data_IF_520925617913
#
_entry.id   IF_520925617913
#
_cell.length_a   1.000
_cell.length_b   1.000
_cell.length_c   1.000
_cell.angle_alpha   90.00
_cell.angle_beta   90.00
_cell.angle_gamma   90.00
#
_symmetry.space_group_name_H-M   'P 1'
#
loop_
_entity.id
_entity.type
_entity.pdbx_description
1 polymer ?
#
# COMPACT_ATOMS: atom_id res chain seq x y z
N UNK A 1 -21.31 11.55 -14.25
CA UNK A 1 -21.77 9.66 -13.78
C UNK A 1 -20.94 8.98 -14.67
N UNK A 2 -19.95 8.96 -14.18
CA UNK A 2 -19.17 7.68 -14.36
C UNK A 2 -20.01 6.04 -14.50
N UNK A 3 -20.11 5.64 -16.03
CA UNK A 3 -20.32 4.00 -15.73
C UNK A 3 -19.14 3.51 -14.98
N UNK A 4 -19.16 3.17 -14.04
CA UNK A 4 -18.07 2.32 -13.57
C UNK A 4 -18.17 0.66 -13.97
N UNK A 5 -19.52 0.33 -14.11
CA UNK A 5 -19.19 -1.22 -14.86
C UNK A 5 -18.61 -1.20 -15.91
N UNK A 6 -18.92 -0.57 -17.09
CA UNK A 6 -18.36 -0.38 -18.80
C UNK A 6 -17.08 -0.05 -18.67
N UNK A 7 -16.65 0.77 -17.64
CA UNK A 7 -15.42 0.89 -17.54
C UNK A 7 -14.13 0.07 -16.84
N UNK A 8 -14.94 -1.12 -15.79
CA UNK A 8 -14.10 -1.95 -15.42
C UNK A 8 -14.37 -3.39 -15.40
N UNK A 9 -15.22 -3.38 -16.97
CA UNK A 9 -15.68 -4.61 -17.45
C UNK A 9 -14.30 -5.00 -18.21
N UNK A 10 -14.24 -6.69 -17.63
CA UNK A 10 -13.26 -7.18 -18.01
C UNK A 10 -11.71 -7.06 -17.47
N UNK A 11 -11.76 -6.37 -16.68
CA UNK A 11 -10.57 -6.02 -15.61
C UNK A 11 -10.52 -6.99 -14.65
N UNK A 12 -9.24 -7.49 -14.22
CA UNK A 12 -8.74 -8.24 -13.10
C UNK A 12 -8.49 -8.16 -11.72
N UNK A 13 -7.77 -6.75 -12.06
CA UNK A 13 -7.56 -5.59 -10.87
C UNK A 13 -7.99 -4.32 -10.90
N UNK A 14 -7.93 -3.45 -9.54
CA UNK A 14 -8.55 -2.11 -9.86
C UNK A 14 -8.09 -1.22 -8.14
N UNK A 15 -7.05 -0.85 -8.48
CA UNK A 15 -6.13 -0.09 -7.62
C UNK A 15 -6.93 2.06 -7.39
N UNK A 16 -6.54 1.65 -6.12
CA UNK A 16 -6.91 3.43 -6.07
C UNK A 16 -5.91 3.97 -5.00
N UNK A 17 -5.68 5.49 -4.56
CA UNK A 17 -4.60 5.57 -3.26
C UNK A 17 -5.43 6.42 -2.42
N UNK A 18 -5.29 6.61 -1.24
CA UNK A 18 -5.84 7.33 -0.54
C UNK A 18 -5.49 9.04 -1.01
N UNK A 19 -4.56 9.28 -1.45
CA UNK A 19 -4.46 10.82 -2.40
C UNK A 19 -5.78 11.37 -3.24
N UNK A 20 -6.73 10.25 -3.86
CA UNK A 20 -7.81 10.92 -4.48
C UNK A 20 -9.05 11.09 -3.71
N UNK A 21 -9.63 10.14 -2.65
CA UNK A 21 -10.51 11.08 -1.79
C UNK A 21 -10.18 12.07 -0.85
N UNK A 22 -8.75 12.34 -0.68
CA UNK A 22 -8.58 13.49 0.10
C UNK A 22 -8.46 14.91 -0.79
N UNK A 23 -8.77 14.77 -1.94
CA UNK A 23 -9.12 16.34 -2.68
C UNK A 23 -9.90 16.61 -2.25
N UNK A 24 -11.56 15.81 -2.77
CA UNK A 24 -12.67 16.47 -2.42
C UNK A 24 -13.47 15.31 -2.12
N UNK A 25 -15.09 15.67 -1.59
CA UNK A 25 -15.91 15.13 -1.78
C UNK A 25 -16.23 13.95 -2.74
N UNK A 26 -16.41 14.76 -3.90
CA UNK A 26 -16.71 14.17 -5.03
C UNK A 26 -15.74 13.42 -5.88
N UNK A 27 -14.24 13.16 -5.16
CA UNK A 27 -13.77 12.23 -5.48
C UNK A 27 -13.23 10.84 -4.70
N UNK A 28 -14.28 11.36 -3.73
CA UNK A 28 -14.53 10.11 -2.34
C UNK A 28 -15.46 9.86 -2.79
N UNK A 29 -16.19 9.94 -3.81
CA UNK A 29 -17.43 9.51 -3.48
C UNK A 29 -17.08 8.51 -5.42
N UNK A 30 -16.57 9.44 -6.04
CA UNK A 30 -16.33 8.54 -6.91
C UNK A 30 -15.60 7.13 -6.82
N UNK A 31 -14.70 7.64 -5.79
CA UNK A 31 -13.67 5.76 -5.40
C UNK A 31 -14.21 5.08 -4.80
N UNK A 32 -15.64 5.53 -3.78
CA UNK A 32 -16.70 4.53 -3.11
C UNK A 32 -17.50 3.96 -4.63
N UNK A 33 -17.90 4.25 -5.55
CA UNK A 33 -18.81 4.41 -6.58
C UNK A 33 -18.09 3.02 -7.55
N UNK A 34 -16.41 3.41 -7.70
CA UNK A 34 -15.84 2.81 -8.33
C UNK A 34 -15.20 1.15 -7.57
N UNK A 35 -15.22 1.46 -6.26
CA UNK A 35 -14.90 0.42 -5.62
C UNK A 35 -15.82 -0.70 -5.02
N UNK A 36 -17.25 0.24 -5.28
CA UNK A 36 -18.57 -0.64 -5.22
C UNK A 36 -18.56 -1.50 -6.42
N UNK A 37 -18.51 -0.87 -7.54
CA UNK A 37 -18.55 -1.56 -9.09
C UNK A 37 -17.65 -2.69 -9.14
N UNK A 38 -16.23 -2.60 -9.08
CA UNK A 38 -15.54 -3.62 -9.29
C UNK A 38 -15.61 -4.34 -8.54
N UNK A 39 -16.36 -4.52 -6.89
CA UNK A 39 -16.90 -5.22 -5.96
C UNK A 39 -17.99 -6.25 -6.31
N UNK A 40 -19.27 -5.42 -7.41
CA UNK A 40 -20.09 -6.26 -8.07
C UNK A 40 -19.49 -7.41 -9.69
N UNK A 41 -18.47 -6.73 -9.75
CA UNK A 41 -17.84 -7.61 -11.09
C UNK A 41 -17.05 -8.53 -10.47
N UNK A 42 -16.64 -8.72 -9.50
CA UNK A 42 -15.62 -9.62 -9.20
C UNK A 42 -14.55 -8.97 -8.62
N UNK A 43 -14.20 -7.97 -9.35
CA UNK A 43 -12.53 -7.47 -9.58
C UNK A 43 -11.87 -7.18 -8.23
N UNK A 44 -10.72 -7.41 -8.30
CA UNK A 44 -9.94 -7.67 -7.14
C UNK A 44 -9.95 -6.23 -7.11
N UNK A 45 -9.86 -5.73 -5.48
CA UNK A 45 -9.41 -4.35 -5.43
C UNK A 45 -8.20 -4.54 -4.07
N UNK A 46 -7.61 -2.94 -4.70
CA UNK A 46 -6.33 -2.56 -3.76
C UNK A 46 -6.47 -1.29 -3.70
N UNK A 47 -5.71 -0.76 -2.22
CA UNK A 47 -5.48 0.28 -2.04
C UNK A 47 -3.90 0.57 -1.31
N UNK A 48 -3.69 1.49 -1.76
CA UNK A 48 -2.52 2.28 -1.13
C UNK A 48 -3.14 3.51 -0.46
N UNK A 49 -2.67 3.55 0.97
CA UNK A 49 -3.66 4.28 2.25
C UNK A 49 -2.83 5.89 2.04
N UNK A 50 -1.70 5.78 1.64
CA UNK A 50 -1.35 6.97 1.25
C UNK A 50 -1.57 8.28 1.50
N UNK A 51 -1.37 8.68 2.94
CA UNK A 51 -1.99 9.30 4.19
C UNK A 51 -1.24 10.66 3.60
N UNK A 52 -2.03 11.46 3.63
CA UNK A 52 -1.40 12.58 3.42
C UNK A 52 -2.24 14.20 3.98
N UNK A 53 -1.10 14.82 5.05
CA UNK A 53 -1.90 15.34 6.20
C UNK A 53 -2.18 16.90 5.55
N UNK A 54 -1.71 17.02 4.30
CA UNK A 54 -2.30 18.29 3.58
C UNK A 54 -3.44 18.54 3.10
N UNK A 55 -3.44 17.52 3.00
CA UNK A 55 -4.93 17.28 1.24
C UNK A 55 -6.17 17.60 2.36
N UNK A 56 -6.86 16.70 3.01
CA UNK A 56 -7.91 16.62 3.66
C UNK A 56 -8.64 18.00 4.09
N UNK A 57 -9.03 19.14 2.63
CA UNK A 57 -9.32 20.56 2.96
C UNK A 57 -10.55 21.04 3.01
N UNK A 58 -11.64 19.66 2.93
CA UNK A 58 -12.68 20.14 2.24
C UNK A 58 -14.00 19.68 2.66
N UNK A 59 -13.17 20.00 4.50
CA UNK A 59 -14.25 19.90 6.02
C UNK A 59 -14.25 18.31 6.33
N UNK A 60 -13.60 17.39 6.27
CA UNK A 60 -13.69 15.89 6.65
C UNK A 60 -12.41 15.98 6.50
N UNK A 61 -12.28 14.53 7.58
CA UNK A 61 -10.96 13.66 8.11
C UNK A 61 -10.85 12.30 7.56
N UNK A 62 -9.36 11.94 7.26
CA UNK A 62 -9.27 11.11 6.73
C UNK A 62 -9.75 9.58 7.37
N UNK A 63 -10.32 9.58 8.40
CA UNK A 63 -10.71 9.13 9.65
C UNK A 63 -12.14 8.45 9.49
N UNK A 64 -12.80 9.79 8.78
CA UNK A 64 -13.87 9.88 8.74
C UNK A 64 -14.51 9.28 7.14
N UNK A 65 -13.69 9.00 5.97
CA UNK A 65 -13.83 8.71 4.66
C UNK A 65 -13.12 7.49 4.25
N UNK A 66 -11.62 7.36 5.05
CA UNK A 66 -10.94 6.16 4.22
C UNK A 66 -11.69 4.44 4.59
N UNK A 67 -12.24 4.56 5.79
CA UNK A 67 -12.76 3.47 6.44
C UNK A 67 -14.09 2.85 5.70
N UNK A 68 -14.41 3.35 5.22
CA UNK A 68 -15.56 3.12 4.01
C UNK A 68 -14.44 2.92 3.03
N UNK A 69 -14.33 3.11 2.53
CA UNK A 69 -13.31 3.05 0.88
C UNK A 69 -12.60 1.65 0.95
N UNK A 70 -11.74 1.47 2.37
CA UNK A 70 -11.16 -0.07 2.97
C UNK A 70 -11.67 -0.71 3.15
N UNK A 71 -12.89 -0.96 3.57
CA UNK A 71 -13.96 -1.68 3.75
C UNK A 71 -14.10 -2.96 2.29
N UNK A 72 -14.13 -1.75 1.33
CA UNK A 72 -14.33 -3.09 0.08
C UNK A 72 -12.96 -3.18 -0.63
N UNK A 73 -11.77 -3.11 -0.28
CA UNK A 73 -10.50 -3.70 -0.20
C UNK A 73 -10.24 -5.10 -0.24
N UNK A 74 -9.83 -6.06 -1.19
CA UNK A 74 -9.05 -7.00 -0.69
C UNK A 74 -7.84 -7.42 -0.47
N UNK A 75 -6.60 -5.93 -0.51
CA UNK A 75 -5.35 -6.00 -0.51
C UNK A 75 -5.67 -4.39 0.17
N UNK A 76 -4.45 -4.49 0.83
CA UNK A 76 -4.28 -2.60 1.30
C UNK A 76 -2.61 -2.76 1.24
N UNK A 77 -2.15 -1.25 1.41
CA UNK A 77 -1.37 -1.26 1.56
C UNK A 77 -0.49 0.15 2.14
N UNK A 78 0.02 0.33 2.74
CA UNK A 78 0.56 1.28 3.59
C UNK A 78 1.72 1.36 4.14
N UNK A 79 2.49 2.76 4.24
CA UNK A 79 3.41 2.73 5.02
C UNK A 79 3.56 2.25 6.97
N UNK A 80 4.48 2.62 7.50
CA UNK A 80 4.27 2.11 8.95
C UNK A 80 3.15 3.21 9.67
N UNK A 81 3.26 4.12 9.05
CA UNK A 81 2.31 5.50 10.11
C UNK A 81 0.98 5.45 9.66
N UNK A 82 0.74 5.04 8.07
CA UNK A 82 -0.77 4.76 8.08
C UNK A 82 -1.47 4.45 8.55
N UNK A 83 -1.86 3.45 8.82
CA UNK A 83 -2.63 2.73 9.97
C UNK A 83 -2.92 3.55 11.08
N UNK A 84 -1.90 4.06 11.57
CA UNK A 84 -2.14 5.18 12.46
C UNK A 84 -2.84 6.24 12.76
N UNK A 85 -2.57 6.98 11.68
CA UNK A 85 -2.50 8.00 11.33
C UNK A 85 -4.30 8.08 10.62
N UNK A 86 -4.49 7.35 10.26
CA UNK A 86 -6.06 6.90 9.17
C UNK A 86 -6.81 6.24 10.02
N UNK A 87 -6.43 5.05 10.99
CA UNK A 87 -7.28 4.29 11.51
C UNK A 87 -7.03 4.22 13.30
N UNK A 88 -5.93 4.92 13.31
CA UNK A 88 -5.29 4.89 15.11
C UNK A 88 -5.27 3.26 15.48
N UNK A 89 -5.01 2.94 14.73
CA UNK A 89 -4.55 1.31 14.65
C UNK A 89 -2.34 1.54 14.76
N UNK A 90 -2.05 0.94 16.22
CA UNK A 90 -0.69 0.82 16.67
C UNK A 90 -0.26 -0.69 16.79
N UNK A 91 1.00 -0.40 16.90
CA UNK A 91 1.36 -2.15 17.60
C UNK A 91 0.91 -2.00 19.22
N UNK A 92 0.39 -3.39 19.53
CA UNK A 92 -0.13 -4.09 20.94
C UNK A 92 1.27 -4.67 21.16
N UNK A 93 1.43 -3.92 22.47
CA UNK A 93 2.37 -4.70 23.15
C UNK A 93 3.94 -4.34 22.96
N UNK A 94 4.61 -3.16 22.29
CA UNK A 94 5.20 -2.80 22.47
C UNK A 94 5.75 -1.26 22.90
N UNK A 95 7.15 -1.37 23.66
CA UNK A 95 7.72 0.20 24.19
C UNK A 95 8.85 0.69 22.84
N UNK A 96 8.19 1.85 22.35
CA UNK A 96 9.11 1.91 21.50
C UNK A 96 10.41 2.46 21.71
N UNK A 97 10.74 2.92 23.55
CA UNK A 97 11.98 2.95 23.58
C UNK A 97 13.26 1.53 23.82
N UNK A 98 12.60 0.59 22.90
CA UNK A 98 13.45 -0.75 23.41
C UNK A 98 13.85 -1.72 21.83
N UNK A 99 13.82 -0.22 20.72
CA UNK A 99 14.22 -0.55 19.02
C UNK A 99 15.16 -0.04 19.01
N UNK A 100 16.27 -0.77 18.88
CA UNK A 100 17.38 -0.34 18.07
C UNK A 100 17.30 -0.10 16.60
N UNK A 101 16.72 0.30 16.52
CA UNK A 101 16.54 0.53 14.70
C UNK A 101 15.99 -0.79 13.88
N UNK A 102 16.20 -1.70 14.72
CA UNK A 102 15.52 -3.26 13.90
C UNK A 102 14.27 -3.17 13.56
N UNK A 103 14.10 -3.52 12.50
CA UNK A 103 12.81 -3.68 12.52
C UNK A 103 12.11 -5.32 12.71
N UNK A 104 10.76 -5.08 13.65
CA UNK A 104 10.44 -5.34 14.82
C UNK A 104 8.77 -6.34 14.25
N UNK A 105 9.46 -7.73 13.47
CA UNK A 105 8.28 -8.39 12.37
C UNK A 105 7.04 -8.33 13.58
N UNK A 106 7.10 -8.34 14.83
CA UNK A 106 5.95 -8.81 15.69
C UNK A 106 4.73 -7.68 15.59
N UNK A 107 5.34 -6.53 15.42
CA UNK A 107 4.85 -5.01 15.51
C UNK A 107 4.18 -4.83 14.52
N UNK A 108 4.70 -5.44 13.24
CA UNK A 108 4.08 -5.34 11.45
C UNK A 108 3.27 -6.69 11.87
N UNK A 109 2.83 -7.39 12.36
CA UNK A 109 2.12 -8.83 12.55
C UNK A 109 1.12 -8.17 13.10
N UNK A 110 1.08 -7.24 14.42
CA UNK A 110 0.11 -6.62 15.15
C UNK A 110 -0.66 -6.10 14.41
N UNK A 111 -0.05 -4.93 13.85
CA UNK A 111 -0.75 -3.82 12.87
C UNK A 111 -1.50 -4.90 11.75
N UNK A 112 -1.22 -5.80 10.81
CA UNK A 112 -1.64 -6.08 9.91
C UNK A 112 -2.65 -6.76 10.58
N UNK A 113 -3.05 -7.63 11.46
CA UNK A 113 -3.66 -8.41 12.27
C UNK A 113 -4.73 -7.84 11.98
N UNK A 114 -4.74 -6.26 13.19
CA UNK A 114 -5.36 -5.31 13.55
C UNK A 114 -6.13 -4.87 12.14
N UNK A 115 -5.55 -4.62 11.24
CA UNK A 115 -6.31 -4.36 10.45
C UNK A 115 -7.28 -5.06 9.19
N UNK A 116 -6.90 -6.24 9.44
CA UNK A 116 -7.47 -7.25 8.71
C UNK A 116 -8.74 -7.83 9.93
N UNK A 117 -8.95 -8.30 10.91
CA UNK A 117 -9.59 -7.74 11.82
C UNK A 117 -10.77 -6.19 11.35
N UNK A 118 -10.55 -5.19 11.80
CA UNK A 118 -11.36 -4.29 11.18
C UNK A 118 -11.79 -4.59 9.96
N UNK A 119 -11.11 -5.00 8.41
CA UNK A 119 -11.52 -5.03 7.27
C UNK A 119 -11.66 -6.52 7.17
N UNK A 120 -12.78 -7.15 7.16
CA UNK A 120 -12.68 -8.59 6.66
C UNK A 120 -12.07 -8.96 5.69
N UNK A 121 -12.46 -7.86 4.62
CA UNK A 121 -12.51 -8.10 3.06
C UNK A 121 -11.22 -8.57 2.81
N UNK A 122 -10.05 -7.68 3.28
CA UNK A 122 -8.70 -8.12 3.56
C UNK A 122 -8.16 -8.85 3.98
N UNK A 123 -7.54 -9.84 2.20
CA UNK A 123 -7.17 -10.66 2.59
C UNK A 123 -5.43 -10.78 2.53
N UNK A 124 -4.87 -9.41 2.19
CA UNK A 124 -3.34 -9.46 2.34
C UNK A 124 -3.31 -8.08 3.33
N UNK A 125 -1.91 -7.56 3.80
CA UNK A 125 -1.74 -6.10 3.89
C UNK A 125 -0.69 -6.29 4.06
N UNK A 126 0.17 -5.37 3.50
CA UNK A 126 1.25 -4.62 2.69
C UNK A 126 1.79 -3.65 3.59
N UNK A 127 3.14 -3.62 4.09
CA UNK A 127 3.84 -2.36 5.22
C UNK A 127 5.33 -2.10 4.27
N UNK A 128 5.35 -1.23 3.55
CA UNK A 128 6.26 -0.72 3.18
C UNK A 128 7.57 -0.12 4.34
N UNK A 129 8.57 -0.68 4.08
CA UNK A 129 9.45 -0.44 5.32
C UNK A 129 10.48 1.04 4.75
N UNK A 130 10.89 1.55 4.82
CA UNK A 130 11.61 3.07 4.65
C UNK A 130 12.78 3.62 5.78
N UNK A 131 13.45 3.03 5.72
CA UNK A 131 14.59 3.92 6.59
C UNK A 131 15.30 5.18 6.12
N UNK A 132 14.94 6.47 6.51
CA UNK A 132 16.07 7.57 5.61
C UNK A 132 16.70 7.64 6.49
N UNK A 133 18.14 7.66 6.15
CA UNK A 133 19.82 8.26 6.09
C UNK A 133 20.12 9.52 6.05
N UNK A 134 19.82 9.82 4.53
CA UNK A 134 19.84 11.12 4.25
C UNK A 134 19.41 10.97 2.99
N UNK A 135 18.87 12.50 2.46
CA UNK A 135 18.87 12.77 1.07
C UNK A 135 18.38 11.55 0.14
N UNK A 136 20.22 10.83 0.19
CA UNK A 136 20.53 10.22 -1.34
C UNK A 136 20.64 8.98 -0.60
N UNK A 137 20.69 8.36 0.59
CA UNK A 137 20.43 7.10 0.95
C UNK A 137 19.08 6.91 1.67
N UNK A 138 18.66 5.74 1.60
CA UNK A 138 17.58 4.87 2.48
C UNK A 138 18.05 3.77 2.27
N UNK A 139 17.32 3.04 3.23
CA UNK A 139 17.14 1.95 3.14
C UNK A 139 15.82 1.28 2.52
N UNK A 140 15.24 0.38 2.05
CA UNK A 140 14.17 0.13 1.39
C UNK A 140 13.72 -1.37 1.66
N UNK A 141 12.60 -1.93 2.28
CA UNK A 141 12.12 -3.26 2.09
C UNK A 141 10.54 -3.37 1.89
N UNK A 142 9.72 -4.29 2.87
CA UNK A 142 8.58 -4.02 3.02
C UNK A 142 7.87 -5.76 3.40
N UNK A 143 6.84 -5.69 4.03
CA UNK A 143 6.21 -7.00 4.90
C UNK A 143 5.16 -7.14 3.78
N UNK A 144 4.83 -8.53 4.32
CA UNK A 144 3.22 -8.52 3.49
C UNK A 144 2.72 -9.92 4.36
N UNK A 145 1.61 -9.47 5.05
CA UNK A 145 0.87 -10.10 5.56
C UNK A 145 -0.12 -11.23 4.81
N UNK A 146 -0.79 -12.35 5.34
CA UNK A 146 -1.47 -13.10 4.31
C UNK A 146 -1.54 -14.44 4.56
N UNK A 147 -2.97 -15.26 4.99
CA UNK A 147 -3.19 -16.42 5.56
C UNK A 147 -2.29 -16.91 6.92
N UNK A 148 -2.56 -15.98 7.45
CA UNK A 148 -1.77 -16.14 9.00
C UNK A 148 -0.38 -16.12 9.58
N UNK A 149 0.34 -15.65 8.33
CA UNK A 149 1.55 -15.45 8.19
C UNK A 149 2.51 -14.35 7.74
N UNK A 150 3.12 -14.05 8.54
CA UNK A 150 4.37 -12.37 7.54
C UNK A 150 5.28 -13.07 6.87
N UNK A 151 4.96 -12.39 5.47
CA UNK A 151 6.41 -12.34 4.85
C UNK A 151 7.36 -11.31 5.12
N UNK A 152 8.57 -11.43 4.79
CA UNK A 152 9.18 -10.24 4.97
C UNK A 152 10.68 -10.17 3.80
N UNK A 153 10.48 -8.99 2.79
CA UNK A 153 11.73 -9.13 1.72
C UNK A 153 13.19 -8.96 2.47
N UNK A 154 13.82 -9.02 1.47
CA UNK A 154 15.14 -8.82 1.35
C UNK A 154 14.91 -7.32 2.09
N UNK A 155 16.24 -6.63 2.35
CA UNK A 155 16.30 -5.22 2.63
C UNK A 155 17.25 -4.83 1.99
N UNK A 156 17.04 -3.86 1.03
CA UNK A 156 17.49 -2.84 0.12
C UNK A 156 18.64 -1.33 0.80
N UNK A 157 19.82 -1.44 0.27
CA UNK A 157 20.18 -0.21 0.65
C UNK A 157 20.62 0.12 -1.05
N UNK A 158 20.18 2.02 -0.33
CA UNK A 158 19.99 2.90 -2.24
C UNK A 158 20.80 3.67 -1.51
N UNK A 159 21.87 3.99 -1.76
CA UNK A 159 22.96 4.79 -1.23
C UNK A 159 22.96 5.73 -2.48
N UNK A 160 22.55 5.95 -3.78
CA UNK A 160 22.68 7.04 -4.49
C UNK A 160 20.95 7.01 -5.43
N UNK A 161 20.35 7.52 -4.82
CA UNK A 161 18.88 7.81 -5.11
C UNK A 161 18.92 9.07 -6.17
N UNK A 162 18.53 8.66 -7.32
CA UNK A 162 18.40 9.46 -8.60
C UNK A 162 16.76 10.59 -8.20
N UNK A 163 15.71 9.78 -8.57
CA UNK A 163 14.59 10.42 -7.65
C UNK A 163 13.83 9.07 -6.73
N UNK A 164 12.89 10.37 -6.17
CA UNK A 164 12.15 9.22 -5.25
C UNK A 164 10.31 8.79 -5.69
N UNK A 165 10.74 10.12 -6.41
CA UNK A 165 8.64 10.46 -6.88
C UNK A 165 8.47 8.67 -7.90
N UNK A 166 7.54 8.23 -8.02
CA UNK A 166 6.70 7.44 -8.48
C UNK A 166 7.72 6.05 -7.77
N UNK A 167 7.89 5.98 -6.27
CA UNK A 167 8.97 4.80 -5.89
C UNK A 167 7.89 3.55 -4.82
N UNK A 168 6.62 4.59 -4.12
CA UNK A 168 5.59 3.34 -3.65
C UNK A 168 4.70 3.46 -4.95
N UNK A 169 3.82 4.03 -5.93
CA UNK A 169 3.49 3.57 -7.52
C UNK A 169 4.23 2.46 -7.95
N UNK A 170 5.63 2.58 -8.15
CA UNK A 170 6.29 1.46 -8.40
C UNK A 170 6.59 -0.10 -7.55
N UNK A 171 6.51 -0.15 -6.07
CA UNK A 171 6.18 -0.99 -5.41
C UNK A 171 5.00 -1.67 -5.49
N UNK A 172 3.61 -0.61 -5.73
CA UNK A 172 2.18 -1.06 -6.06
C UNK A 172 2.25 -2.11 -7.20
N UNK A 173 2.42 -1.71 -8.37
CA UNK A 173 2.88 -1.89 -9.96
C UNK A 173 3.71 -2.77 -9.97
N UNK A 174 4.09 -3.21 -9.02
CA UNK A 174 5.47 -4.11 -8.97
C UNK A 174 4.77 -5.59 -7.99
N UNK A 175 3.78 -5.22 -7.13
CA UNK A 175 3.34 -6.00 -6.02
C UNK A 175 2.05 -6.60 -7.20
N UNK A 176 1.19 -6.06 -8.04
CA UNK A 176 -0.29 -6.42 -7.95
C UNK A 176 0.51 -7.41 -9.14
N UNK A 177 1.73 -7.21 -10.34
CA UNK A 177 1.71 -7.47 -11.58
C UNK A 177 2.48 -8.98 -10.53
N UNK A 178 3.42 -9.05 -9.52
CA UNK A 178 3.92 -10.35 -9.03
C UNK A 178 2.64 -11.28 -7.95
N UNK A 179 1.19 -10.55 -7.73
CA UNK A 179 0.56 -11.37 -7.25
C UNK A 179 -0.52 -11.77 -8.47
N UNK A 180 -0.19 -11.23 -9.43
CA UNK A 180 -0.89 -11.98 -10.64
C UNK A 180 -0.34 -12.77 -11.30
N UNK A 181 1.11 -13.22 -11.32
CA UNK A 181 2.11 -13.89 -12.06
C UNK A 181 2.08 -15.27 -11.00
N UNK A 182 2.80 -14.64 -9.81
CA UNK A 182 3.57 -15.64 -8.90
C UNK A 182 1.95 -16.37 -8.07
N UNK A 183 1.27 -16.87 -8.75
CA UNK A 183 -0.19 -16.98 -8.04
C UNK A 183 0.39 -18.12 -7.13
N UNK A 184 -0.34 -17.85 -5.23
CA UNK A 184 0.40 -18.59 -4.22
C UNK A 184 1.64 -18.64 -4.01
N UNK A 185 2.17 -17.45 -4.43
CA UNK A 185 3.97 -17.15 -3.95
C UNK A 185 3.53 -15.72 -3.32
N UNK A 186 3.60 -15.53 -1.79
CA UNK A 186 3.33 -14.51 -1.65
C UNK A 186 5.02 -13.55 -1.51
N UNK A 187 5.36 -14.90 -0.88
CA UNK A 187 7.21 -14.05 -0.84
C UNK A 187 7.88 -13.43 -2.49
N UNK A 188 7.60 -13.82 -3.32
CA UNK A 188 7.86 -13.87 -4.58
C UNK A 188 7.42 -12.73 -4.86
N UNK A 189 6.23 -12.46 -4.79
CA UNK A 189 5.44 -11.09 -5.31
C UNK A 189 6.05 -9.97 -4.74
N UNK A 190 6.38 -10.26 -3.16
CA UNK A 190 6.81 -9.40 -2.32
C UNK A 190 7.89 -8.70 -2.48
N UNK A 191 9.23 -10.01 -2.99
CA UNK A 191 10.25 -9.68 -3.85
C UNK A 191 10.23 -8.91 -4.84
N UNK A 192 9.77 -9.19 -5.85
CA UNK A 192 9.84 -8.49 -7.36
C UNK A 192 9.07 -7.23 -6.51
N UNK A 193 8.47 -6.81 -5.95
CA UNK A 193 7.82 -5.22 -5.54
C UNK A 193 8.74 -4.56 -5.32
N UNK A 194 9.33 -5.01 -4.43
CA UNK A 194 10.90 -4.30 -3.79
C UNK A 194 11.83 -3.92 -4.11
N UNK A 195 11.95 -4.99 -5.58
CA UNK A 195 13.10 -4.81 -6.09
C UNK A 195 13.11 -3.88 -7.32
N UNK A 196 11.52 -3.72 -8.00
CA UNK A 196 11.37 -2.65 -8.84
C UNK A 196 10.86 -1.84 -8.60
N UNK A 197 10.68 -1.30 -6.81
CA UNK A 197 10.86 -0.23 -6.49
C UNK A 197 12.16 0.55 -6.45
N UNK A 198 13.22 -0.41 -5.70
CA UNK A 198 14.31 -0.32 -5.87
C UNK A 198 14.99 0.32 -7.12
N UNK A 199 14.68 -0.13 -7.96
CA UNK A 199 15.24 0.09 -9.64
C UNK A 199 14.72 1.75 -9.77
N UNK A 200 13.37 1.53 -9.60
CA UNK A 200 13.23 3.16 -9.71
C UNK A 200 13.46 4.11 -9.24
N UNK A 201 14.12 3.78 -7.93
CA UNK A 201 15.14 4.67 -7.22
C UNK A 201 16.03 5.34 -7.98
N UNK A 202 16.74 4.81 -9.19
CA UNK A 202 17.56 4.96 -10.11
C UNK A 202 17.55 5.19 -11.47
N UNK A 203 16.10 6.15 -11.91
CA UNK A 203 15.47 6.71 -12.74
C UNK A 203 14.96 8.00 -12.13
N UNK A 204 15.00 8.58 -13.30
CA UNK A 204 14.38 10.23 -13.26
C UNK A 204 13.05 9.99 -13.62
N UNK A 205 12.11 11.01 -12.77
CA UNK A 205 10.90 10.96 -13.03
C UNK A 205 10.14 10.23 -12.29
N UNK A 206 8.67 10.48 -12.40
CA UNK A 206 7.86 9.33 -11.86
C UNK A 206 7.77 7.77 -12.07
N UNK A 207 7.80 7.96 -13.52
CA UNK A 207 7.72 6.50 -14.25
C UNK A 207 8.67 5.15 -13.75
N UNK A 208 8.36 4.05 -13.70
CA UNK A 208 9.27 3.01 -13.79
C UNK A 208 9.78 2.61 -15.40
N UNK A 209 11.18 2.77 -15.60
CA UNK A 209 11.42 2.17 -16.98
C UNK A 209 11.48 1.16 -16.98
N UNK A 210 12.10 0.19 -15.92
CA UNK A 210 12.52 -0.88 -15.78
C UNK A 210 11.42 -2.19 -16.47
N UNK A 211 12.19 -3.24 -17.44
CA UNK A 211 11.36 -4.13 -17.50
C UNK A 211 11.52 -5.27 -16.75
N UNK A 212 10.51 -6.57 -17.03
CA UNK A 212 10.78 -7.85 -16.04
C UNK A 212 11.94 -8.67 -16.61
N UNK A 213 12.35 -8.64 -17.90
CA UNK A 213 13.19 -8.94 -18.11
C UNK A 213 14.64 -8.99 -17.66
#
# INVERSE_FOLDING_TARGET
MIDWDEVLKGADWFHWTGITPALSQGAADACLEAIQAANRLGVTVSCDLNYRKNLWKYGKQASEIMPELVAGCDVILGNEEDAEKVFGIKPEGFDVAQTNGEVNAAEFESVCTQLMKRFPRAQKVIITLRGSINANHNTWGGVLYSGGKLYQSPRYDITHIVDRVGGGDSFMGGLIYGLLTYTGDDQKALNFAVAASCLKHTIYGDFNLVTVE
#
